data_IF_590312368062
#
_entry.id   IF_590312368062
#
_cell.length_a   1.000
_cell.length_b   1.000
_cell.length_c   1.000
_cell.angle_alpha   90.00
_cell.angle_beta   90.00
_cell.angle_gamma   90.00
#
_symmetry.space_group_name_H-M   'P 1'
#
loop_
_entity.id
_entity.type
_entity.pdbx_description
1 polymer ?
#
# COMPACT_ATOMS: atom_id res chain seq x y z
N UNK A 1 -2.62 -14.61 1.72
CA UNK A 1 -1.66 -15.65 1.84
C UNK A 1 -1.66 -15.90 3.28
N UNK A 2 -2.07 -17.46 3.46
CA UNK A 2 -2.19 -17.75 4.99
C UNK A 2 -0.88 -17.50 5.31
N UNK A 3 -1.74 -17.49 6.99
CA UNK A 3 -0.60 -17.72 7.96
C UNK A 3 0.49 -19.35 8.32
N UNK A 4 1.88 -19.29 7.86
CA UNK A 4 2.78 -20.40 8.33
C UNK A 4 2.44 -20.81 9.45
N UNK A 5 1.57 -22.24 9.52
CA UNK A 5 1.79 -23.26 10.85
C UNK A 5 3.10 -24.01 10.92
N UNK A 6 3.09 -24.29 12.35
CA UNK A 6 4.76 -24.84 12.76
C UNK A 6 4.63 -26.30 12.27
N UNK A 7 3.71 -26.73 11.42
CA UNK A 7 4.10 -28.35 11.42
C UNK A 7 4.18 -28.16 9.39
N UNK A 8 4.23 -27.51 8.94
CA UNK A 8 5.63 -26.51 7.75
C UNK A 8 6.50 -26.59 8.00
N UNK A 9 7.20 -27.35 7.13
CA UNK A 9 8.86 -27.43 6.99
C UNK A 9 9.67 -26.44 7.47
N UNK A 10 8.79 -25.33 8.21
CA UNK A 10 9.94 -23.71 8.42
C UNK A 10 9.98 -23.82 10.07
N UNK A 11 9.81 -24.89 11.05
CA UNK A 11 9.41 -24.56 11.77
C UNK A 11 10.83 -23.74 12.70
N UNK A 12 11.20 -23.36 13.47
CA UNK A 12 12.43 -22.88 14.45
C UNK A 12 13.39 -23.44 14.40
N UNK A 13 14.60 -23.49 13.90
CA UNK A 13 15.74 -24.45 13.91
C UNK A 13 15.88 -25.29 12.64
N UNK A 14 14.80 -25.43 11.95
CA UNK A 14 14.81 -26.79 10.55
C UNK A 14 15.53 -26.03 8.96
N UNK A 15 16.25 -26.88 8.75
CA UNK A 15 17.21 -26.53 7.29
C UNK A 15 15.93 -26.32 6.56
N UNK A 16 15.35 -26.08 6.39
CA UNK A 16 13.90 -25.50 5.62
C UNK A 16 13.76 -24.04 6.05
N UNK A 17 14.70 -22.56 5.25
CA UNK A 17 14.67 -21.86 5.71
C UNK A 17 14.14 -20.53 4.39
N UNK A 18 13.13 -19.66 4.80
CA UNK A 18 13.27 -18.93 3.33
C UNK A 18 14.38 -18.54 2.99
N UNK A 19 14.80 -18.85 2.33
CA UNK A 19 16.05 -17.52 1.80
C UNK A 19 15.82 -16.15 0.95
N UNK A 20 15.74 -15.64 2.03
CA UNK A 20 15.63 -13.78 2.03
C UNK A 20 16.62 -12.99 1.57
N UNK A 21 17.78 -13.66 1.23
CA UNK A 21 19.35 -12.55 0.34
C UNK A 21 18.67 -12.19 -0.51
N UNK A 22 18.37 -12.34 -1.34
CA UNK A 22 17.69 -12.00 -2.87
C UNK A 22 16.71 -10.93 -2.73
N UNK A 23 15.93 -10.89 -1.38
CA UNK A 23 14.61 -10.21 -1.76
C UNK A 23 15.28 -8.31 -1.81
N UNK A 24 14.50 -7.48 -1.77
CA UNK A 24 14.95 -6.47 -2.39
C UNK A 24 14.08 -5.32 -1.32
N UNK A 25 13.85 -5.60 -0.45
CA UNK A 25 13.35 -5.55 0.70
C UNK A 25 11.61 -5.00 0.95
N UNK A 26 11.17 -4.12 2.16
CA UNK A 26 9.95 -4.15 2.97
C UNK A 26 9.20 -3.42 2.40
N UNK A 27 8.08 -3.78 1.27
CA UNK A 27 7.41 -2.96 0.41
C UNK A 27 6.40 -1.95 1.44
N UNK A 28 6.29 -0.67 1.55
CA UNK A 28 5.36 -0.25 2.50
C UNK A 28 4.75 0.74 2.06
N UNK A 29 3.93 1.83 2.30
CA UNK A 29 3.48 2.95 2.44
C UNK A 29 4.57 3.92 2.93
N UNK A 30 4.56 5.07 2.46
CA UNK A 30 5.67 6.26 3.00
C UNK A 30 5.07 6.34 4.43
N UNK A 31 5.88 6.88 5.44
CA UNK A 31 5.41 7.24 6.72
C UNK A 31 4.38 8.27 6.65
N UNK A 32 3.46 9.04 7.28
CA UNK A 32 2.37 9.58 7.23
C UNK A 32 3.23 11.25 7.94
N UNK A 33 3.27 12.23 6.83
CA UNK A 33 4.04 13.61 7.59
C UNK A 33 2.78 14.71 7.09
N UNK A 34 3.12 16.09 7.81
CA UNK A 34 1.77 16.83 7.93
C UNK A 34 1.95 17.49 6.23
N UNK A 35 2.60 17.24 5.20
CA UNK A 35 2.57 17.38 3.77
C UNK A 35 1.00 16.45 3.63
N UNK A 36 1.68 14.94 4.06
CA UNK A 36 0.73 13.94 3.72
C UNK A 36 -0.29 13.97 4.58
N UNK A 37 -1.16 14.50 5.96
CA UNK A 37 -2.20 14.77 6.09
C UNK A 37 -3.16 16.24 5.59
N UNK A 38 -2.42 16.94 5.27
CA UNK A 38 -2.98 18.19 4.88
C UNK A 38 -3.00 18.86 3.36
N UNK A 39 -2.08 18.26 2.57
CA UNK A 39 -1.97 18.49 1.08
C UNK A 39 -1.71 17.25 0.22
N UNK A 40 -0.61 17.13 -0.35
CA UNK A 40 -0.22 15.78 -0.59
C UNK A 40 1.53 16.01 -0.70
N UNK A 41 2.23 15.13 -1.09
CA UNK A 41 3.80 15.06 -1.52
C UNK A 41 3.85 14.50 -3.09
N UNK A 42 4.62 15.16 -4.18
CA UNK A 42 4.52 14.30 -5.13
C UNK A 42 5.91 13.27 -5.31
N UNK A 43 5.36 12.61 -5.55
CA UNK A 43 7.08 11.41 -5.55
C UNK A 43 6.80 10.84 -7.63
N UNK A 44 8.33 10.47 -8.11
CA UNK A 44 8.35 9.57 -9.01
C UNK A 44 8.62 8.29 -8.96
N UNK A 45 7.94 7.47 -10.18
CA UNK A 45 8.23 6.33 -9.95
C UNK A 45 9.27 5.92 -10.98
N UNK A 46 11.00 5.82 -9.94
CA UNK A 46 12.05 5.57 -10.78
C UNK A 46 12.54 4.19 -11.59
N UNK A 47 12.26 3.00 -10.99
CA UNK A 47 12.10 1.96 -11.21
C UNK A 47 10.93 0.87 -11.19
N UNK A 48 10.62 -0.39 -11.08
CA UNK A 48 9.97 -1.30 -11.47
C UNK A 48 10.59 -2.71 -11.18
N UNK A 49 10.72 -3.08 -10.05
CA UNK A 49 11.97 -4.26 -9.82
C UNK A 49 10.85 -5.75 -9.01
N UNK A 50 11.17 -7.00 -9.96
CA UNK A 50 10.79 -7.57 -9.19
C UNK A 50 11.84 -8.20 -7.87
N UNK A 51 10.41 -8.61 -6.83
CA UNK A 51 11.27 -8.93 -5.42
C UNK A 51 10.96 -10.53 -5.62
N UNK A 52 12.19 -11.13 -5.37
CA UNK A 52 11.84 -12.90 -5.27
C UNK A 52 11.07 -13.61 -3.87
N UNK A 53 10.06 -14.00 -4.39
CA UNK A 53 8.91 -14.44 -2.99
C UNK A 53 7.78 -13.72 -2.89
N UNK A 54 7.71 -12.58 -4.14
CA UNK A 54 6.40 -12.03 -3.85
C UNK A 54 5.77 -12.02 -5.77
N UNK A 55 4.44 -12.08 -5.62
CA UNK A 55 4.42 -11.93 -7.26
C UNK A 55 3.90 -10.91 -7.46
N UNK A 56 3.56 -9.84 -6.75
CA UNK A 56 3.29 -8.20 -7.25
C UNK A 56 4.51 -7.50 -7.33
N UNK A 57 5.12 -6.83 -8.23
CA UNK A 57 6.08 -6.06 -8.36
C UNK A 57 6.40 -5.02 -7.63
N UNK A 58 7.63 -4.22 -7.35
CA UNK A 58 7.76 -3.03 -6.59
C UNK A 58 8.40 -2.64 -6.95
N UNK A 59 7.54 -0.81 -7.22
CA UNK A 59 8.07 0.22 -7.68
C UNK A 59 8.77 0.95 -6.69
N UNK A 60 10.04 1.39 -7.05
CA UNK A 60 10.94 2.30 -6.35
C UNK A 60 10.86 3.75 -6.50
N UNK A 61 10.20 4.51 -5.58
CA UNK A 61 9.21 6.04 -6.03
C UNK A 61 10.52 6.44 -5.34
N UNK A 62 10.61 8.02 -5.91
CA UNK A 62 11.63 8.76 -5.24
C UNK A 62 10.82 10.11 -5.07
N UNK A 63 10.68 10.63 -3.22
CA UNK A 63 10.48 11.34 -3.19
C UNK A 63 11.16 12.57 -2.77
N UNK A 64 10.62 14.02 -3.11
CA UNK A 64 11.68 15.37 -2.13
C UNK A 64 11.42 15.08 -0.70
N UNK A 65 12.68 15.34 0.28
CA UNK A 65 12.28 15.33 1.80
C UNK A 65 11.91 16.84 1.93
N UNK A 66 10.48 17.02 2.84
CA UNK A 66 9.87 18.61 2.64
C UNK A 66 10.69 19.28 3.48
N UNK A 67 11.51 18.68 4.43
CA UNK A 67 12.76 19.56 5.32
C UNK A 67 13.90 19.37 4.90
N UNK A 68 14.57 18.89 4.17
CA UNK A 68 16.02 18.53 4.29
C UNK A 68 15.88 18.96 2.19
N UNK A 69 16.77 19.33 1.79
CA UNK A 69 17.57 19.16 0.38
C UNK A 69 18.00 17.87 -0.22
N UNK A 70 17.20 16.53 0.41
CA UNK A 70 17.29 15.51 -0.03
C UNK A 70 16.27 14.83 -0.62
N UNK A 71 16.61 13.88 -1.22
CA UNK A 71 15.64 12.76 -1.61
C UNK A 71 15.55 11.62 -0.81
N UNK A 72 14.52 11.29 -1.02
CA UNK A 72 14.25 9.63 -0.38
C UNK A 72 13.56 8.91 -1.28
N UNK A 73 13.68 7.38 -1.29
CA UNK A 73 13.49 6.75 -2.38
C UNK A 73 12.74 5.89 -1.17
N UNK A 74 11.32 5.56 -1.27
CA UNK A 74 10.65 4.62 -0.44
C UNK A 74 10.14 3.30 -1.98
N UNK A 75 10.20 2.15 -0.90
CA UNK A 75 10.07 0.95 -2.17
C UNK A 75 8.65 0.50 -2.13
N UNK A 76 7.59 0.60 -2.68
CA UNK A 76 6.28 0.67 -2.75
C UNK A 76 6.13 -0.44 -3.63
N UNK A 77 4.41 -1.54 -3.34
CA UNK A 77 3.73 -2.10 -4.26
C UNK A 77 3.37 -1.66 -5.38
N UNK A 78 3.68 -1.93 -6.38
CA UNK A 78 3.10 -1.11 -8.14
C UNK A 78 2.10 -1.78 -8.05
N UNK A 79 0.68 -0.80 -8.21
CA UNK A 79 -0.50 -0.92 -8.54
C UNK A 79 -0.18 -1.36 -10.19
N UNK A 80 -1.37 -2.02 -10.88
CA UNK A 80 -1.52 -2.54 -12.27
C UNK A 80 -1.15 -1.43 -12.61
N UNK A 81 -0.79 -1.28 -13.69
CA UNK A 81 -0.77 0.36 -15.35
C UNK A 81 0.12 1.57 -14.18
N UNK A 82 1.02 1.31 -13.07
CA UNK A 82 1.98 2.15 -12.90
C UNK A 82 3.21 1.83 -13.57
N UNK A 83 3.65 3.08 -13.77
CA UNK A 83 4.79 2.67 -15.46
C UNK A 83 6.04 3.84 -14.40
N UNK A 84 7.13 3.32 -14.92
CA UNK A 84 8.53 4.30 -15.29
C UNK A 84 8.09 5.66 -15.27
N UNK A 85 8.80 6.73 -14.36
CA UNK A 85 8.35 8.19 -14.66
C UNK A 85 7.51 8.40 -14.52
N UNK A 86 6.01 7.42 -14.07
CA UNK A 86 5.27 8.28 -13.58
C UNK A 86 5.26 9.04 -11.96
N UNK A 87 4.04 10.52 -12.34
CA UNK A 87 4.30 10.73 -10.88
C UNK A 87 3.28 10.10 -10.01
N UNK A 88 3.54 9.91 -8.97
CA UNK A 88 2.32 9.32 -7.45
C UNK A 88 2.18 10.68 -6.34
N UNK A 89 0.98 10.66 -5.82
CA UNK A 89 0.90 11.48 -5.34
C UNK A 89 -0.26 10.72 -3.93
N UNK A 90 0.46 11.28 -2.79
CA UNK A 90 0.51 10.87 -1.54
C UNK A 90 0.04 11.83 -0.64
N UNK A 91 -1.19 11.86 -0.17
CA UNK A 91 -2.17 12.70 0.26
C UNK A 91 -3.43 13.57 0.35
N UNK A 92 -4.11 13.53 1.34
CA UNK A 92 -5.23 13.86 1.27
C UNK A 92 -6.00 14.52 0.03
N UNK A 93 -5.80 15.53 -0.35
CA UNK A 93 -5.54 16.64 -1.54
C UNK A 93 -5.25 15.61 -2.46
N UNK A 94 -4.46 14.48 -2.88
CA UNK A 94 -4.21 14.09 -3.93
C UNK A 94 -5.26 13.76 -5.19
N UNK A 95 -4.98 13.56 -5.97
CA UNK A 95 -6.50 13.48 -7.09
C UNK A 95 -6.86 11.76 -6.91
N UNK A 96 -7.91 11.52 -7.42
CA UNK A 96 -8.25 9.85 -7.71
C UNK A 96 -7.66 9.10 -8.81
N UNK A 97 -6.06 8.94 -8.96
CA UNK A 97 -6.45 8.05 -10.13
C UNK A 97 -5.36 6.71 -9.87
N UNK A 98 -4.62 5.94 -10.82
CA UNK A 98 -4.31 4.75 -10.00
C UNK A 98 -2.81 5.15 -9.73
N UNK A 99 -2.29 4.08 -8.30
CA UNK A 99 -0.83 4.28 -8.10
C UNK A 99 -1.23 5.70 -7.11
N UNK A 100 -1.81 6.35 -6.88
CA UNK A 100 -2.06 7.64 -5.83
C UNK A 100 -2.41 6.89 -4.54
N UNK A 101 -1.51 7.38 -3.45
CA UNK A 101 -2.36 7.20 -2.37
C UNK A 101 -2.90 8.11 -1.43
N UNK A 102 -4.36 8.06 -1.15
CA UNK A 102 -4.86 8.89 0.06
C UNK A 102 -5.66 8.30 1.00
N UNK A 103 -6.05 8.74 2.19
CA UNK A 103 -7.15 8.66 3.13
C UNK A 103 -8.55 7.60 2.40
N UNK A 104 -8.56 6.83 2.84
CA UNK A 104 -9.76 6.16 2.12
C UNK A 104 -11.36 6.52 2.10
N UNK A 105 -11.25 7.61 3.36
CA UNK A 105 -12.45 8.32 3.77
C UNK A 105 -12.59 9.23 2.23
N UNK A 106 -11.77 9.68 1.51
CA UNK A 106 -11.57 10.65 0.58
C UNK A 106 -12.23 10.42 -0.44
N UNK A 107 -11.82 8.76 -1.21
CA UNK A 107 -12.04 8.04 -1.80
C UNK A 107 -13.94 7.59 -2.14
N UNK A 108 -14.27 8.37 -2.91
CA UNK A 108 -15.99 7.45 -3.88
C UNK A 108 -15.92 6.36 -3.71
N UNK A 109 -17.04 5.59 -3.01
CA UNK A 109 -17.66 4.64 -2.72
C UNK A 109 -17.47 3.67 -4.19
N UNK A 110 -17.19 2.80 -3.94
CA UNK A 110 -17.00 1.82 -5.73
C UNK A 110 -15.68 1.83 -5.90
N UNK A 111 -15.01 2.20 -5.24
CA UNK A 111 -13.27 2.35 -5.71
C UNK A 111 -12.66 1.27 -5.76
N UNK A 112 -11.47 0.95 -6.28
CA UNK A 112 -11.01 -0.03 -5.87
C UNK A 112 -9.39 0.25 -5.37
N UNK A 113 -9.09 -0.54 -4.36
CA UNK A 113 -7.59 -0.11 -3.61
C UNK A 113 -7.10 -1.62 -3.48
N UNK A 114 -5.46 -1.01 -3.37
CA UNK A 114 -4.77 -2.21 -2.64
C UNK A 114 -3.76 -1.18 -1.55
N UNK A 115 -3.14 -2.66 -0.95
CA UNK A 115 -2.06 -1.60 -0.02
C UNK A 115 -2.51 -1.02 1.24
N UNK A 116 -3.95 -1.66 1.39
CA UNK A 116 -4.71 -0.68 2.35
C UNK A 116 -4.06 -0.97 4.03
N UNK A 117 -4.29 0.18 4.65
CA UNK A 117 -3.64 -0.15 5.85
C UNK A 117 -4.28 -0.37 6.81
N UNK A 118 -4.71 -1.26 8.11
CA UNK A 118 -5.71 -1.67 8.88
C UNK A 118 -5.67 -0.82 10.46
N UNK A 119 -4.36 -0.29 10.72
CA UNK A 119 -4.65 0.53 11.76
C UNK A 119 -3.92 1.83 11.34
N UNK A 120 -4.42 2.46 11.40
CA UNK A 120 -3.71 4.23 10.69
C UNK A 120 -1.95 3.69 11.38
N UNK A 121 -1.39 4.60 10.18
CA UNK A 121 -0.34 4.42 10.05
C UNK A 121 0.46 3.07 10.05
N UNK A 122 -0.02 2.40 9.89
CA UNK A 122 0.68 0.77 9.75
C UNK A 122 1.34 0.41 8.41
N UNK A 123 0.90 1.80 7.54
CA UNK A 123 1.75 1.49 6.28
C UNK A 123 1.26 0.23 5.35
N UNK A 124 0.44 -0.14 5.48
CA UNK A 124 -0.30 -1.20 4.50
C UNK A 124 0.11 -2.59 5.10
N UNK A 125 -1.60 -3.17 5.21
CA UNK A 125 -1.07 -4.44 5.66
C UNK A 125 -2.42 -5.43 4.91
N UNK A 126 -3.44 -5.05 4.08
CA UNK A 126 -4.58 -5.49 3.84
C UNK A 126 -4.49 -5.39 1.97
N UNK A 127 -4.47 -6.40 1.46
CA UNK A 127 -4.64 -5.98 -0.05
C UNK A 127 -3.82 -6.23 -0.71
N UNK A 128 -2.78 -7.21 -0.29
CA UNK A 128 -1.54 -6.89 -1.05
C UNK A 128 -0.70 -8.07 -1.86
N UNK A 129 -1.34 -8.99 -2.04
CA UNK A 129 -0.94 -10.07 -2.63
C UNK A 129 -1.36 -9.80 -4.56
N UNK A 130 -0.12 -10.09 -5.44
CA UNK A 130 -1.08 -10.15 -7.03
C UNK A 130 -2.68 -10.87 -7.18
N UNK A 131 -3.03 -9.79 -7.99
CA UNK A 131 -4.66 -10.57 -8.16
C UNK A 131 -5.17 -9.61 -7.34
N UNK A 132 -5.01 -9.53 -6.26
CA UNK A 132 -6.24 -8.75 -4.74
C UNK A 132 -5.95 -7.62 -4.79
N UNK A 133 -7.65 -6.73 -4.64
CA UNK A 133 -8.13 -5.74 -4.08
C UNK A 133 -9.04 -6.04 -3.51
N UNK A 134 -9.03 -4.81 -2.45
CA UNK A 134 -10.58 -3.95 -1.65
C UNK A 134 -11.03 -3.56 -2.31
N UNK A 135 -12.97 -3.67 -2.19
CA UNK A 135 -13.65 -2.32 -2.61
C UNK A 135 -14.05 -1.58 -1.55
N UNK A 136 -13.76 0.24 -1.65
CA UNK A 136 -14.80 0.82 -1.04
C UNK A 136 -16.24 0.47 -0.88
N UNK A 137 -16.90 0.15 0.11
CA UNK A 137 -18.30 -0.45 0.38
C UNK A 137 -19.98 0.63 0.27
N UNK A 138 -18.99 1.28 1.34
CA UNK A 138 -19.63 2.89 2.24
C UNK A 138 -19.01 3.80 3.11
N UNK A 139 -19.19 4.71 3.27
CA UNK A 139 -18.73 6.07 4.48
C UNK A 139 -19.82 5.73 5.32
N UNK A 140 -19.27 5.89 6.41
CA UNK A 140 -20.05 6.85 7.76
C UNK A 140 -19.38 7.88 8.39
N UNK A 141 -20.05 9.07 8.10
CA UNK A 141 -19.02 10.44 8.24
C UNK A 141 -19.32 10.32 9.59
N UNK A 142 -20.21 10.04 10.21
CA UNK A 142 -20.56 10.81 11.69
C UNK A 142 -19.64 9.64 12.77
N UNK A 143 -19.23 8.58 12.30
CA UNK A 143 -18.37 7.67 12.90
C UNK A 143 -16.82 7.56 12.67
N UNK A 144 -16.52 8.39 11.76
CA UNK A 144 -15.43 8.39 11.28
C UNK A 144 -14.74 7.45 10.08
N UNK A 145 -15.41 5.84 10.07
CA UNK A 145 -15.60 4.69 9.59
C UNK A 145 -16.20 4.27 8.14
N UNK A 146 -15.26 3.76 7.55
CA UNK A 146 -15.62 3.03 6.18
C UNK A 146 -15.09 1.69 6.36
N UNK A 147 -16.41 1.50 5.49
CA UNK A 147 -16.41 -0.46 5.11
C UNK A 147 -15.97 -0.71 3.84
N UNK A 148 -15.12 -1.85 4.14
CA UNK A 148 -14.47 -2.15 2.72
C UNK A 148 -14.98 -4.08 2.65
N UNK A 149 -14.77 -4.00 1.72
CA UNK A 149 -14.65 -5.68 1.00
C UNK A 149 -13.35 -6.12 0.75
N UNK A 150 -13.22 -7.27 1.54
CA UNK A 150 -11.71 -7.42 1.17
C UNK A 150 -11.55 -8.69 0.14
N UNK A 151 -10.69 -9.16 -0.74
CA UNK A 151 -10.44 -9.92 -1.83
C UNK A 151 -11.08 -11.54 -1.03
N UNK A 152 -10.92 -11.57 0.29
CA UNK A 152 -12.19 -12.64 0.79
C UNK A 152 -13.11 -12.87 1.01
N UNK A 153 -14.29 -11.69 -0.05
CA UNK A 153 -15.29 -11.41 0.32
C UNK A 153 -15.46 -10.78 1.81
N UNK A 154 -14.82 -10.67 3.24
CA UNK A 154 -15.24 -10.33 4.30
C UNK A 154 -15.62 -8.90 4.09
N UNK A 155 -16.74 -8.59 4.83
CA UNK A 155 -16.62 -6.58 4.77
C UNK A 155 -15.76 -6.65 6.15
N UNK A 156 -15.22 -5.28 6.35
CA UNK A 156 -14.20 -4.64 7.41
C UNK A 156 -14.73 -3.43 7.35
N UNK A 157 -14.48 -2.80 8.86
CA UNK A 157 -14.95 -1.60 9.09
C UNK A 157 -13.39 -1.09 9.51
N UNK A 158 -13.46 0.19 8.90
CA UNK A 158 -11.73 0.97 9.07
C UNK A 158 -12.12 2.26 9.18
N UNK A 159 -10.90 2.78 10.47
CA UNK A 159 -11.08 4.49 10.35
C UNK A 159 -10.99 4.90 8.68
N UNK A 160 -11.43 6.00 8.24
CA UNK A 160 -11.26 7.00 7.19
C UNK A 160 -10.31 7.40 6.64
N UNK A 161 -9.52 7.35 8.12
CA UNK A 161 -8.34 8.13 7.79
C UNK A 161 -7.02 7.45 7.68
N UNK A 162 -7.40 5.82 7.82
CA UNK A 162 -6.58 4.85 7.04
C UNK A 162 -6.26 4.72 5.44
N UNK A 163 -4.95 5.00 4.87
CA UNK A 163 -4.60 4.85 3.40
C UNK A 163 -4.64 3.96 3.10
N UNK A 164 -5.24 4.12 1.88
CA UNK A 164 -4.67 2.78 0.71
C UNK A 164 -4.23 3.56 -0.71
N UNK A 165 -3.85 2.74 -2.06
CA UNK A 165 -3.46 3.06 -3.10
C UNK A 165 -4.51 2.54 -4.01
N UNK A 166 -4.83 3.49 -4.98
CA UNK A 166 -5.91 2.74 -5.81
C UNK A 166 -5.05 2.36 -6.94
N UNK A 167 -6.01 1.35 -7.09
CA UNK A 167 -5.65 0.27 -8.04
C UNK A 167 -5.74 -1.13 -7.72
N UNK A 168 -5.34 -2.04 -8.30
CA UNK A 168 -5.05 -3.40 -8.06
C UNK A 168 -3.95 -4.08 -8.09
N UNK A 169 -3.63 -5.06 -8.20
CA UNK A 169 -2.36 -5.52 -8.30
C UNK A 169 -2.34 -6.75 -9.06
#
# INVERSE_FOLDING_TARGET
MGRRIRAQRTGRGGIFKAHSKHRKGAAKLRAVDYAERHGYIKGVVKDIIHDPGRGAPLAIVQFRDPYKYKTRKATMIAAEGVHTGQFIYCGKKAQVQIGNVLPIGELPEGTTVCNLEEKTGDRGRLARTSGNYAIIVAHNPDSGRTRIRLPSGAKKVVPSSNRAMIGMY
#
